data_IF_927745080510
#
_entry.id   IF_927745080510
#
_cell.length_a   1.000
_cell.length_b   1.000
_cell.length_c   1.000
_cell.angle_alpha   90.00
_cell.angle_beta   90.00
_cell.angle_gamma   90.00
#
_symmetry.space_group_name_H-M   'P 1'
#
loop_
_entity.id
_entity.type
_entity.pdbx_description
1 polymer ?
#
# COMPACT_ATOMS: atom_id res chain seq x y z
N UNK A 1 -4.87 -33.86 -35.07
CA UNK A 1 -5.38 -32.38 -34.33
C UNK A 1 -5.23 -32.79 -32.94
N UNK A 2 -4.65 -33.12 -32.45
CA UNK A 2 -5.01 -33.38 -31.28
C UNK A 2 -3.69 -31.87 -30.58
N UNK A 3 -4.25 -30.49 -30.68
CA UNK A 3 -3.42 -29.29 -30.04
C UNK A 3 -4.53 -28.56 -29.06
N UNK A 4 -4.27 -28.82 -28.14
CA UNK A 4 -5.02 -28.35 -27.01
C UNK A 4 -5.50 -29.23 -25.57
N UNK A 5 -3.83 -29.50 -25.37
CA UNK A 5 -3.68 -29.94 -23.78
C UNK A 5 -2.33 -29.49 -23.58
N UNK A 6 -1.31 -29.04 -24.19
CA UNK A 6 -0.23 -28.44 -23.99
C UNK A 6 -0.21 -26.96 -23.52
N UNK A 7 -1.02 -26.65 -24.30
CA UNK A 7 -1.06 -24.92 -24.17
C UNK A 7 -1.68 -23.90 -22.75
N UNK A 8 -2.62 -24.92 -21.94
CA UNK A 8 -3.04 -24.58 -20.60
C UNK A 8 -1.95 -24.83 -19.31
N UNK A 9 -0.80 -25.38 -19.90
CA UNK A 9 0.38 -25.50 -19.05
C UNK A 9 1.46 -24.01 -18.96
N UNK A 10 1.14 -23.02 -19.77
CA UNK A 10 2.28 -22.08 -19.58
C UNK A 10 1.53 -20.50 -19.63
N UNK A 11 0.94 -20.61 -18.58
CA UNK A 11 0.27 -19.63 -17.79
C UNK A 11 0.53 -19.48 -16.66
N UNK A 12 1.39 -20.67 -16.11
CA UNK A 12 1.97 -19.68 -14.36
C UNK A 12 3.26 -19.53 -14.71
N UNK A 13 3.95 -18.66 -14.10
CA UNK A 13 5.48 -17.96 -13.32
C UNK A 13 5.61 -17.30 -14.97
N UNK A 14 5.37 -15.85 -14.70
CA UNK A 14 5.89 -14.85 -14.78
C UNK A 14 5.20 -13.76 -13.13
N UNK A 15 6.08 -14.06 -12.28
CA UNK A 15 5.89 -12.94 -11.04
C UNK A 15 6.52 -12.01 -11.06
N UNK A 16 5.65 -11.34 -12.54
CA UNK A 16 5.72 -9.50 -12.55
C UNK A 16 6.55 -9.47 -11.73
N UNK A 17 7.56 -8.86 -11.12
CA UNK A 17 8.39 -8.02 -10.38
C UNK A 17 8.06 -6.68 -10.79
N UNK A 18 6.90 -6.20 -9.71
CA UNK A 18 6.19 -4.43 -10.15
C UNK A 18 7.28 -3.58 -9.61
N UNK A 19 8.25 -2.88 -10.29
CA UNK A 19 8.81 -1.63 -9.82
C UNK A 19 8.31 -0.25 -9.96
N UNK A 20 7.96 0.42 -9.33
CA UNK A 20 7.50 1.88 -9.01
C UNK A 20 8.58 2.95 -8.64
N UNK A 21 9.29 3.90 -9.69
CA UNK A 21 9.85 4.61 -9.09
C UNK A 21 9.40 6.26 -8.92
N UNK A 22 9.33 6.48 -7.77
CA UNK A 22 9.22 7.93 -7.02
C UNK A 22 9.76 9.19 -7.84
N UNK A 23 11.55 8.80 -7.08
CA UNK A 23 12.87 9.88 -7.36
C UNK A 23 13.45 8.96 -7.39
N UNK A 24 14.60 9.62 -7.67
CA UNK A 24 16.30 9.04 -7.21
C UNK A 24 16.41 8.38 -6.30
N UNK A 25 15.74 8.35 -4.92
CA UNK A 25 16.23 7.57 -3.98
C UNK A 25 15.28 7.43 -3.19
N UNK A 26 13.84 6.92 -4.15
CA UNK A 26 12.69 5.80 -3.35
C UNK A 26 11.69 5.40 -4.69
N UNK A 27 11.97 4.06 -4.33
CA UNK A 27 11.42 3.83 -4.93
C UNK A 27 10.31 2.06 -4.08
N UNK A 28 9.47 1.81 -4.40
CA UNK A 28 8.76 0.61 -4.24
C UNK A 28 9.01 -0.64 -5.44
N UNK A 29 8.82 -1.97 -5.11
CA UNK A 29 9.44 -2.88 -5.29
C UNK A 29 8.66 -4.23 -5.17
N UNK A 30 7.39 -4.94 -5.68
CA UNK A 30 6.76 -5.99 -5.27
C UNK A 30 7.33 -7.35 -5.71
N UNK A 31 7.79 -8.23 -4.64
CA UNK A 31 8.64 -9.62 -4.93
C UNK A 31 7.22 -10.60 -5.19
N UNK A 32 8.34 -11.83 -5.30
CA UNK A 32 7.61 -13.16 -6.11
C UNK A 32 6.10 -13.33 -5.15
N UNK A 33 6.41 -13.12 -3.84
CA UNK A 33 5.07 -13.35 -2.77
C UNK A 33 4.64 -12.25 -2.64
N UNK A 34 4.34 -11.31 -3.54
CA UNK A 34 3.46 -10.35 -3.33
C UNK A 34 3.97 -9.06 -2.33
N UNK A 35 4.62 -9.23 -1.74
CA UNK A 35 5.30 -8.23 -0.67
C UNK A 35 5.84 -7.14 -1.27
N UNK A 36 5.13 -5.33 -1.03
CA UNK A 36 5.70 -4.52 -0.95
C UNK A 36 7.24 -4.12 -0.28
N UNK A 37 8.08 -3.99 -0.71
CA UNK A 37 9.37 -3.76 -0.37
C UNK A 37 9.79 -1.92 -0.87
N UNK A 38 9.58 -0.72 0.10
CA UNK A 38 10.15 0.29 0.03
C UNK A 38 12.37 0.21 0.09
N UNK A 39 11.79 1.03 -0.93
CA UNK A 39 13.95 1.09 -0.95
C UNK A 39 13.85 2.53 -1.26
N UNK A 40 14.74 3.24 0.08
CA UNK A 40 15.76 4.31 0.25
C UNK A 40 17.03 4.48 0.12
N UNK A 41 17.32 5.14 -1.07
CA UNK A 41 19.16 5.59 -1.45
C UNK A 41 19.27 4.15 -1.85
N UNK A 42 18.71 2.95 -2.87
CA UNK A 42 18.65 1.41 -2.81
C UNK A 42 19.15 0.38 -1.64
N UNK A 43 18.41 0.90 -0.57
CA UNK A 43 18.68 0.60 1.27
C UNK A 43 17.21 -0.33 1.08
N UNK A 44 16.74 -1.45 1.49
CA UNK A 44 15.35 -2.03 1.77
C UNK A 44 14.78 -1.26 3.23
N UNK A 45 13.88 -1.02 3.23
CA UNK A 45 12.87 0.00 4.52
C UNK A 45 11.62 -0.93 4.63
N UNK A 46 11.65 -1.70 5.40
CA UNK A 46 10.88 -2.66 5.88
C UNK A 46 9.83 -2.59 6.84
N UNK A 47 9.71 -1.55 7.71
CA UNK A 47 9.23 -0.76 8.57
C UNK A 47 7.77 -0.18 8.27
N UNK A 48 6.93 -1.03 7.51
CA UNK A 48 5.91 -0.23 7.07
C UNK A 48 4.34 -0.69 7.99
N UNK A 49 4.10 -0.02 8.87
CA UNK A 49 2.69 -0.40 9.35
C UNK A 49 1.82 0.09 8.59
N UNK A 50 0.80 -0.95 8.07
CA UNK A 50 -0.29 -0.41 7.57
C UNK A 50 -1.59 0.18 8.29
N UNK A 51 -2.28 1.47 7.63
CA UNK A 51 -3.08 1.80 8.07
C UNK A 51 -4.12 1.65 6.48
N UNK A 52 -5.33 0.59 6.91
CA UNK A 52 -6.51 0.49 6.18
C UNK A 52 -7.80 1.08 6.88
N UNK A 53 -8.52 2.80 5.82
CA UNK A 53 -9.49 2.98 6.57
C UNK A 53 -10.79 2.99 5.40
N UNK A 54 -11.83 2.63 6.08
CA UNK A 54 -12.82 2.17 5.41
C UNK A 54 -13.15 4.10 5.09
N UNK A 55 -13.49 4.35 3.79
CA UNK A 55 -14.24 5.85 3.55
C UNK A 55 -15.59 5.77 2.69
N UNK A 56 -16.72 5.64 3.60
CA UNK A 56 -17.91 5.85 2.93
C UNK A 56 -18.09 6.48 1.72
N UNK A 57 -18.71 6.45 0.50
CA UNK A 57 -18.28 7.34 -0.94
C UNK A 57 -18.68 8.43 -0.79
N UNK A 58 -20.18 8.48 0.61
CA UNK A 58 -21.17 10.01 1.01
C UNK A 58 -20.41 10.50 1.64
N UNK A 59 -19.43 10.34 2.64
CA UNK A 59 -18.91 11.06 3.52
C UNK A 59 -17.33 11.53 3.34
N UNK A 60 -17.29 11.60 2.14
CA UNK A 60 -15.83 11.86 1.59
C UNK A 60 -15.72 13.83 1.79
N UNK A 61 -17.01 14.56 1.36
CA UNK A 61 -17.37 15.86 1.80
C UNK A 61 -16.84 16.55 3.16
N UNK A 62 -17.01 15.56 4.34
CA UNK A 62 -16.51 16.06 5.56
C UNK A 62 -15.32 15.37 5.65
N UNK A 63 -14.54 15.66 5.07
CA UNK A 63 -12.82 15.13 4.97
C UNK A 63 -12.10 16.44 4.62
N UNK A 64 -13.19 17.79 3.95
CA UNK A 64 -12.75 18.39 3.76
C UNK A 64 -11.95 19.52 4.68
N UNK A 65 -12.04 19.31 5.86
CA UNK A 65 -11.81 19.93 7.30
C UNK A 65 -10.88 19.73 8.26
N UNK A 66 -10.21 18.23 7.93
CA UNK A 66 -9.30 17.83 8.82
C UNK A 66 -7.95 17.96 8.00
N UNK A 67 -7.00 18.07 8.84
CA UNK A 67 -5.94 18.73 8.57
C UNK A 67 -4.84 17.99 8.59
N UNK A 68 -4.69 17.07 9.03
CA UNK A 68 -3.93 15.28 8.70
C UNK A 68 -4.64 13.94 8.92
N UNK A 69 -3.73 13.23 8.07
CA UNK A 69 -4.48 12.22 8.11
C UNK A 69 -4.26 11.37 9.11
N UNK A 70 -3.41 11.50 10.38
CA UNK A 70 -3.68 11.34 11.94
C UNK A 70 -5.06 11.45 12.21
N UNK A 71 -5.72 12.44 12.02
CA UNK A 71 -6.73 13.03 12.76
C UNK A 71 -8.27 12.68 11.40
N UNK A 72 -7.95 12.45 10.84
CA UNK A 72 -8.65 11.41 9.86
C UNK A 72 -9.20 10.62 10.07
N UNK A 73 -7.93 9.04 10.46
CA UNK A 73 -7.74 8.40 10.78
C UNK A 73 -8.32 7.88 12.61
N UNK A 74 -8.48 9.14 13.40
CA UNK A 74 -8.65 9.20 14.38
C UNK A 74 -10.84 9.06 14.20
N UNK A 75 -11.11 10.06 13.45
CA UNK A 75 -12.29 10.19 12.97
C UNK A 75 -13.11 8.85 12.27
N UNK A 76 -12.43 8.27 10.84
CA UNK A 76 -12.85 7.28 10.21
C UNK A 76 -12.82 5.87 10.92
N UNK A 77 -13.45 4.81 10.72
CA UNK A 77 -13.70 3.21 10.99
C UNK A 77 -12.43 2.88 11.09
N UNK A 78 -11.94 2.24 11.82
CA UNK A 78 -10.54 1.48 12.20
C UNK A 78 -11.16 0.14 11.97
N UNK A 79 -12.33 -0.14 12.06
CA UNK A 79 -12.98 -1.89 11.67
C UNK A 79 -11.66 -2.62 10.73
N UNK A 80 -11.39 -2.08 9.94
CA UNK A 80 -10.75 -2.83 8.75
C UNK A 80 -9.06 -3.23 9.52
N UNK A 81 -8.35 -2.11 10.51
CA UNK A 81 -6.73 -2.89 10.90
C UNK A 81 -7.05 -3.67 11.62
N UNK A 82 -6.36 -4.98 12.04
CA UNK A 82 -5.46 -6.14 12.17
C UNK A 82 -6.21 -5.78 13.87
N UNK A 83 -7.30 -6.18 14.66
CA UNK A 83 -7.05 -6.58 15.81
C UNK A 83 -6.20 -6.77 16.56
N UNK A 84 -5.65 -6.17 17.87
CA UNK A 84 -4.44 -6.26 18.72
C UNK A 84 -4.33 -7.89 18.80
N UNK A 85 -5.45 -8.64 19.08
CA UNK A 85 -5.75 -10.05 19.64
C UNK A 85 -5.20 -11.21 18.22
N UNK A 86 -5.86 -10.16 16.99
CA UNK A 86 -5.89 -11.51 15.68
C UNK A 86 -5.02 -10.59 15.08
N UNK A 87 -3.50 -11.41 14.14
CA UNK A 87 -2.94 -11.01 13.32
C UNK A 87 -3.38 -11.10 11.94
N UNK A 88 -4.95 -10.98 11.59
CA UNK A 88 -5.39 -11.26 10.12
C UNK A 88 -6.20 -10.20 10.20
N UNK A 89 -6.28 -9.74 9.18
CA UNK A 89 -7.34 -8.46 8.67
C UNK A 89 -8.66 -9.96 7.92
N UNK A 90 -9.22 -8.73 8.50
CA UNK A 90 -11.18 -9.10 8.01
C UNK A 90 -11.19 -9.39 6.74
N UNK A 91 -10.54 -8.41 6.08
CA UNK A 91 -10.42 -8.04 4.43
C UNK A 91 -8.93 -8.72 3.32
N UNK A 92 -9.01 -9.59 2.66
CA UNK A 92 -7.59 -9.87 2.17
C UNK A 92 -7.74 -8.79 0.85
N UNK A 93 -6.62 -8.00 1.03
CA UNK A 93 -6.37 -7.17 0.10
C UNK A 93 -5.02 -7.76 -1.30
N UNK A 94 -5.87 -7.89 -2.63
CA UNK A 94 -4.69 -8.30 -3.01
C UNK A 94 -3.81 -7.64 -3.46
N UNK A 95 -2.51 -8.15 -3.57
CA UNK A 95 -1.37 -7.68 -3.59
C UNK A 95 -1.03 -6.79 -4.52
N UNK A 96 -1.52 -6.86 -5.24
CA UNK A 96 -1.27 -5.57 -6.70
C UNK A 96 -1.63 -4.10 -6.31
N UNK A 97 -3.33 -4.67 -5.74
CA UNK A 97 -4.00 -3.74 -4.99
C UNK A 97 -3.32 -2.74 -3.87
N UNK A 98 -2.69 -3.27 -3.05
CA UNK A 98 -1.79 -2.91 -1.69
C UNK A 98 -0.55 -2.10 -2.07
N UNK A 99 -0.06 -2.53 -3.11
CA UNK A 99 1.15 -2.30 -3.97
C UNK A 99 0.92 -1.04 -4.46
N UNK A 100 -0.38 -0.91 -5.36
CA UNK A 100 -0.86 0.45 -5.92
C UNK A 100 -0.87 1.16 -5.16
N UNK A 101 -1.70 1.15 -4.03
CA UNK A 101 -1.91 2.37 -2.62
C UNK A 101 -0.54 2.49 -2.00
N UNK A 102 0.19 1.93 -1.45
CA UNK A 102 1.91 2.56 -1.24
C UNK A 102 1.83 3.41 -2.49
N UNK A 103 2.52 2.66 -3.47
CA UNK A 103 2.99 3.71 -4.86
C UNK A 103 1.90 5.01 -5.17
N UNK A 104 0.87 4.99 -4.71
CA UNK A 104 0.05 6.35 -4.98
C UNK A 104 0.23 6.99 -3.54
N UNK A 105 0.37 6.91 -2.43
CA UNK A 105 0.64 7.41 -0.99
C UNK A 105 1.93 8.24 -1.26
N UNK A 106 2.83 7.65 -1.64
CA UNK A 106 3.70 8.02 -1.54
C UNK A 106 4.46 9.08 -2.52
N UNK A 107 4.03 8.80 -3.70
CA UNK A 107 3.59 9.89 -4.89
C UNK A 107 3.29 11.09 -4.60
N UNK A 108 2.29 10.95 -3.77
CA UNK A 108 1.32 12.02 -3.25
C UNK A 108 2.28 12.68 -2.78
N UNK A 109 2.56 12.42 -1.43
CA UNK A 109 3.72 12.96 -0.47
C UNK A 109 4.82 12.97 -1.08
N UNK A 110 5.48 12.77 -2.16
CA UNK A 110 6.85 13.60 -2.84
C UNK A 110 6.28 14.66 -3.76
N UNK A 111 4.96 14.76 -4.18
CA UNK A 111 4.44 15.99 -5.02
C UNK A 111 4.22 16.96 -4.34
N UNK A 112 3.80 16.70 -3.00
CA UNK A 112 3.45 17.85 -1.91
C UNK A 112 4.60 18.27 -1.20
N UNK A 113 5.56 18.05 -1.76
CA UNK A 113 6.96 18.55 -0.65
C UNK A 113 7.37 18.05 0.02
N UNK A 114 7.06 16.83 0.43
CA UNK A 114 7.42 15.98 1.49
C UNK A 114 6.28 15.68 2.73
N UNK A 115 5.15 16.70 2.63
CA UNK A 115 4.35 17.10 3.84
C UNK A 115 3.97 15.87 4.68
N UNK A 116 4.75 15.79 5.79
CA UNK A 116 4.16 14.98 6.82
C UNK A 116 2.76 14.43 6.56
N UNK A 117 1.87 15.93 6.88
CA UNK A 117 0.43 15.73 7.18
C UNK A 117 -0.30 14.50 5.97
N UNK A 118 -0.08 14.31 4.96
CA UNK A 118 -0.01 13.21 3.99
C UNK A 118 0.43 12.11 4.29
N UNK A 119 1.00 11.53 5.34
CA UNK A 119 1.11 10.29 6.18
C UNK A 119 0.87 9.81 7.08
N UNK A 120 0.58 9.01 6.97
CA UNK A 120 0.08 8.40 8.79
C UNK A 120 1.00 8.35 9.84
N UNK A 121 1.37 7.90 10.59
CA UNK A 121 2.04 8.12 11.75
C UNK A 121 2.29 6.37 11.46
N UNK A 122 1.84 5.89 11.05
CA UNK A 122 2.64 4.38 10.90
C UNK A 122 3.10 4.02 10.12
N UNK A 123 3.39 5.19 8.65
CA UNK A 123 4.46 4.99 8.03
C UNK A 123 5.83 5.66 9.14
N UNK A 124 5.59 6.13 9.46
CA UNK A 124 6.58 6.94 10.22
C UNK A 124 7.33 6.78 11.48
N UNK A 125 6.35 5.61 12.20
CA UNK A 125 6.91 5.32 13.44
C UNK A 125 7.30 3.97 14.33
N UNK A 126 8.93 3.80 14.51
CA UNK A 126 10.13 3.27 15.16
C UNK A 126 10.87 2.60 14.04
N UNK A 127 11.87 3.14 14.02
CA UNK A 127 13.41 2.76 14.12
C UNK A 127 13.59 2.30 14.94
#
# INVERSE_FOLDING_TARGET
MIVSEEEEKEEKAQAQVQEFRINEYLTLRQDEDGKTIIYVAGKPFRNCKYLLINIPVGEATNLNEIESIDEAAENLDKSLEPLKSRKQFKYTIPPEVEFWGHCSNLQVWYENGYNTRLLHANLASRC
#
